data_IF_497894159700
#
_entry.id   IF_497894159700
#
_cell.length_a   1.000
_cell.length_b   1.000
_cell.length_c   1.000
_cell.angle_alpha   90.00
_cell.angle_beta   90.00
_cell.angle_gamma   90.00
#
_symmetry.space_group_name_H-M   'P 1'
#
loop_
_entity.id
_entity.type
_entity.pdbx_description
1 polymer ?
#
# COMPACT_ATOMS: atom_id res chain seq x y z
N UNK A 1 46.34 16.02 3.75
CA UNK A 1 45.00 15.86 3.81
C UNK A 1 43.39 15.89 2.97
N UNK A 2 43.26 16.86 2.46
CA UNK A 2 42.05 16.86 1.80
C UNK A 2 42.17 16.02 0.18
N UNK A 3 43.40 16.18 -0.16
CA UNK A 3 44.14 15.12 -1.42
C UNK A 3 43.78 13.91 -1.18
N UNK A 4 44.35 13.53 -0.11
CA UNK A 4 44.38 12.03 0.41
C UNK A 4 43.29 11.72 0.48
N UNK A 5 41.93 12.41 1.34
CA UNK A 5 41.09 11.76 1.63
C UNK A 5 40.20 11.32 0.14
N UNK A 6 40.09 12.55 -0.68
CA UNK A 6 39.59 11.96 -1.87
C UNK A 6 40.11 11.01 -2.55
N UNK A 7 41.31 10.29 -2.66
CA UNK A 7 41.80 9.70 -3.13
C UNK A 7 41.50 7.92 -2.68
N UNK A 8 41.38 7.97 -1.08
CA UNK A 8 40.94 6.90 -0.60
C UNK A 8 39.33 6.66 -0.06
N UNK A 9 38.20 7.51 -0.49
CA UNK A 9 37.54 7.59 -0.69
C UNK A 9 37.29 7.00 -2.26
N UNK A 10 37.83 7.14 -3.06
CA UNK A 10 37.72 6.83 -4.88
C UNK A 10 38.08 5.30 -4.64
N UNK A 11 39.42 4.88 -4.09
CA UNK A 11 39.66 3.08 -3.70
C UNK A 11 38.43 2.67 -2.49
N UNK A 12 38.15 3.47 -1.81
CA UNK A 12 36.86 3.03 -1.24
C UNK A 12 35.65 2.61 -1.94
N UNK A 13 35.18 3.19 -2.87
CA UNK A 13 34.28 3.31 -3.49
C UNK A 13 34.02 2.02 -4.73
N UNK A 14 35.73 2.25 -5.16
CA UNK A 14 36.30 0.70 -5.90
C UNK A 14 36.20 -0.66 -5.22
N UNK A 15 35.80 -0.77 -4.05
CA UNK A 15 36.13 -1.76 -3.51
C UNK A 15 35.04 -2.17 -2.69
N UNK A 16 34.05 -1.05 -2.96
CA UNK A 16 32.00 -1.45 -2.52
C UNK A 16 31.24 -0.95 -3.18
N UNK A 17 30.74 -2.16 -3.67
CA UNK A 17 30.01 -2.13 -5.23
C UNK A 17 28.52 -2.24 -4.78
N UNK A 18 28.13 -1.56 -4.01
CA UNK A 18 27.06 -1.70 -3.69
C UNK A 18 25.97 -1.22 -4.43
N UNK A 19 26.39 -0.51 -5.70
CA UNK A 19 25.77 -0.22 -7.03
C UNK A 19 25.20 -1.43 -7.88
N UNK A 20 26.21 -2.56 -8.15
CA UNK A 20 25.71 -3.82 -8.44
C UNK A 20 25.09 -4.43 -7.82
N UNK A 21 25.51 -4.57 -6.22
CA UNK A 21 24.54 -5.23 -5.51
C UNK A 21 23.30 -5.31 -5.56
N UNK A 22 22.77 -3.65 -5.81
CA UNK A 22 21.55 -3.22 -5.57
C UNK A 22 20.79 -3.63 -6.79
N UNK A 23 21.47 -3.44 -8.00
CA UNK A 23 20.87 -3.80 -9.60
C UNK A 23 20.75 -5.36 -9.87
N UNK A 24 21.81 -6.21 -9.34
CA UNK A 24 21.58 -7.77 -8.74
C UNK A 24 20.26 -7.79 -8.48
N UNK A 25 20.10 -7.41 -6.74
CA UNK A 25 19.33 -7.27 -6.45
C UNK A 25 17.76 -6.75 -6.52
N UNK A 26 17.74 -5.74 -7.41
CA UNK A 26 16.23 -5.22 -7.88
C UNK A 26 15.84 -6.41 -9.17
N UNK A 27 17.19 -7.05 -10.24
CA UNK A 27 16.32 -7.98 -10.73
C UNK A 27 16.14 -9.16 -10.16
N UNK A 28 16.50 -9.79 -9.07
CA UNK A 28 16.39 -10.82 -8.45
C UNK A 28 14.92 -10.48 -7.54
N UNK A 29 14.46 -9.53 -7.25
CA UNK A 29 13.14 -9.09 -7.02
C UNK A 29 11.87 -9.20 -8.36
N UNK A 30 12.61 -8.40 -9.47
CA UNK A 30 11.15 -8.33 -10.11
C UNK A 30 11.45 -9.73 -10.95
N UNK A 31 12.14 -10.72 -11.00
CA UNK A 31 12.02 -11.72 -11.43
C UNK A 31 11.20 -12.65 -10.73
N UNK A 32 11.33 -12.61 -8.73
CA UNK A 32 10.25 -13.19 -8.26
C UNK A 32 9.10 -12.49 -7.90
N UNK A 33 8.77 -11.17 -8.55
CA UNK A 33 7.81 -10.98 -8.36
C UNK A 33 7.20 -11.41 -9.41
N UNK A 34 7.52 -11.67 -10.66
CA UNK A 34 7.01 -12.39 -11.27
C UNK A 34 6.38 -13.70 -11.54
N UNK A 35 6.87 -14.81 -10.76
CA UNK A 35 7.07 -15.58 -10.31
C UNK A 35 5.86 -16.10 -9.23
N UNK A 36 5.52 -14.82 -8.53
CA UNK A 36 4.02 -14.50 -7.61
C UNK A 36 2.76 -13.94 -8.19
N UNK A 37 3.11 -13.88 -9.61
CA UNK A 37 2.42 -13.24 -10.29
C UNK A 37 1.85 -13.34 -11.71
N UNK A 38 1.75 -15.31 -12.01
CA UNK A 38 2.15 -15.33 -13.53
C UNK A 38 0.88 -15.31 -14.54
N UNK A 39 -0.44 -14.92 -13.65
CA UNK A 39 -1.25 -13.76 -14.86
C UNK A 39 -1.06 -12.60 -15.25
N UNK A 40 -0.17 -12.35 -14.80
CA UNK A 40 0.21 -10.81 -15.14
C UNK A 40 1.22 -10.76 -16.46
N UNK A 41 0.34 -10.55 -17.69
CA UNK A 41 0.86 -10.77 -18.78
C UNK A 41 2.12 -10.01 -18.83
N UNK A 42 3.48 -10.58 -19.48
CA UNK A 42 5.03 -10.45 -19.90
C UNK A 42 4.88 -9.17 -20.68
N UNK A 43 3.54 -9.56 -22.24
CA UNK A 43 3.73 -8.81 -23.04
C UNK A 43 2.09 -8.24 -23.45
N UNK A 44 2.42 -6.80 -23.55
CA UNK A 44 1.17 -6.28 -24.64
C UNK A 44 0.45 -7.69 -25.69
N UNK A 45 -0.76 -7.09 -26.07
CA UNK A 45 -1.68 -7.52 -26.84
C UNK A 45 -0.65 -7.66 -28.17
N UNK A 46 0.41 -6.42 -28.48
CA UNK A 46 1.02 -6.68 -29.40
C UNK A 46 2.31 -7.23 -29.26
N UNK A 47 2.67 -7.63 -28.61
CA UNK A 47 4.05 -7.95 -28.02
C UNK A 47 4.90 -7.75 -28.00
N UNK A 48 4.56 -6.29 -27.06
CA UNK A 48 5.71 -5.49 -26.59
C UNK A 48 5.64 -5.98 -25.52
N UNK A 49 6.96 -5.78 -24.95
CA UNK A 49 7.16 -5.99 -23.34
C UNK A 49 6.52 -5.16 -21.89
N UNK A 50 5.84 -5.19 -21.28
CA UNK A 50 5.03 -4.67 -20.25
C UNK A 50 6.25 -4.10 -19.39
N UNK A 51 6.62 -2.93 -19.34
CA UNK A 51 8.04 -2.92 -17.78
C UNK A 51 6.80 -3.03 -16.55
N UNK A 52 8.11 -3.28 -15.78
CA UNK A 52 8.12 -3.80 -14.21
C UNK A 52 6.76 -3.35 -13.57
N UNK A 53 6.32 -2.32 -14.17
CA UNK A 53 4.77 -1.18 -13.56
C UNK A 53 4.22 -2.31 -13.08
N UNK A 54 2.97 -3.42 -14.34
CA UNK A 54 2.20 -4.38 -13.50
C UNK A 54 2.63 -5.11 -12.31
N UNK A 55 3.85 -5.96 -12.66
CA UNK A 55 4.11 -6.65 -11.38
C UNK A 55 4.53 -5.97 -9.85
N UNK A 56 4.87 -4.58 -10.09
CA UNK A 56 4.81 -3.24 -8.85
C UNK A 56 3.57 -3.36 -8.10
N UNK A 57 2.49 -2.99 -8.93
CA UNK A 57 1.07 -2.97 -8.73
C UNK A 57 0.68 -4.49 -8.10
N UNK A 58 0.83 -5.38 -8.43
CA UNK A 58 0.07 -6.56 -7.89
C UNK A 58 0.75 -6.87 -7.05
N UNK A 59 2.48 -6.33 -6.57
CA UNK A 59 2.91 -6.76 -5.26
C UNK A 59 2.38 -5.75 -4.11
N UNK A 60 2.07 -4.56 -4.22
CA UNK A 60 1.55 -3.82 -3.40
C UNK A 60 0.15 -4.10 -3.12
N UNK A 61 -1.09 -4.98 -4.21
CA UNK A 61 -2.11 -5.11 -3.97
C UNK A 61 -1.98 -6.89 -2.98
N UNK A 62 -1.48 -7.51 -3.02
CA UNK A 62 -1.42 -9.15 -2.47
C UNK A 62 -0.33 -8.92 -1.57
N UNK A 63 1.05 -9.23 -2.15
CA UNK A 63 2.31 -9.69 -1.74
C UNK A 63 2.65 -9.03 -0.78
N UNK A 64 2.42 -7.53 -0.52
CA UNK A 64 3.14 -6.61 0.38
C UNK A 64 2.46 -6.70 1.73
N UNK A 65 1.24 -7.58 2.07
CA UNK A 65 0.43 -7.23 3.27
C UNK A 65 1.52 -8.38 3.73
N UNK A 66 2.02 -9.52 3.48
CA UNK A 66 3.37 -10.48 3.76
C UNK A 66 4.17 -10.37 4.23
N UNK A 67 5.19 -9.29 3.48
CA UNK A 67 6.32 -8.96 3.05
C UNK A 67 6.17 -8.04 4.62
N UNK A 68 4.97 -7.20 4.93
CA UNK A 68 4.91 -6.48 6.15
C UNK A 68 4.86 -7.03 7.56
N UNK A 69 4.38 -8.32 7.11
CA UNK A 69 3.96 -8.44 8.12
C UNK A 69 5.26 -9.79 8.92
N UNK A 70 5.77 -10.11 8.12
CA UNK A 70 6.90 -11.10 7.92
C UNK A 70 8.28 -9.61 8.05
N UNK A 71 8.27 -8.97 7.76
CA UNK A 71 9.50 -7.91 7.88
C UNK A 71 9.97 -7.52 9.85
N UNK A 72 10.21 -8.20 10.44
CA UNK A 72 10.15 -8.67 11.58
C UNK A 72 11.31 -8.25 12.31
N UNK A 73 12.40 -7.92 11.74
CA UNK A 73 13.85 -7.20 12.48
C UNK A 73 14.05 -6.12 12.54
N UNK A 74 14.55 -5.75 13.81
CA UNK A 74 14.57 -4.42 13.93
C UNK A 74 15.90 -4.07 13.09
N UNK A 75 16.53 -4.73 12.58
CA UNK A 75 17.82 -4.39 11.84
C UNK A 75 17.43 -3.46 10.47
N UNK A 76 16.79 -4.83 9.68
CA UNK A 76 16.05 -3.93 8.80
C UNK A 76 15.21 -2.70 8.37
N UNK A 77 14.67 -2.58 9.63
CA UNK A 77 13.76 -1.58 9.95
C UNK A 77 14.70 -0.14 10.54
N UNK A 78 15.73 -0.49 11.61
CA UNK A 78 16.70 0.66 11.61
C UNK A 78 17.76 1.36 10.21
N UNK A 79 17.76 0.37 9.65
CA UNK A 79 18.19 0.67 7.77
C UNK A 79 17.57 1.34 7.36
N UNK A 80 16.33 1.09 7.06
CA UNK A 80 14.78 1.55 6.62
C UNK A 80 14.83 3.29 7.32
N UNK A 81 14.96 3.05 8.95
CA UNK A 81 15.20 4.73 9.25
C UNK A 81 16.21 5.86 8.76
N UNK A 82 17.50 4.82 8.87
CA UNK A 82 18.69 5.45 8.61
C UNK A 82 18.68 6.21 6.77
N UNK A 83 17.78 5.08 6.07
CA UNK A 83 17.89 5.50 4.65
C UNK A 83 17.05 7.09 4.43
N UNK A 84 15.40 6.54 5.18
CA UNK A 84 14.82 7.24 5.19
C UNK A 84 15.08 8.99 4.50
N UNK A 85 15.92 9.97 5.92
CA UNK A 85 16.39 11.11 5.93
C UNK A 85 17.53 11.54 4.72
N UNK A 86 18.24 10.53 4.33
CA UNK A 86 19.26 10.57 3.50
C UNK A 86 18.47 10.68 2.04
N UNK A 87 17.91 9.59 2.28
CA UNK A 87 17.12 9.63 0.54
C UNK A 87 16.17 10.44 0.05
N UNK A 88 15.64 10.95 1.49
CA UNK A 88 14.53 11.85 0.72
C UNK A 88 15.04 13.50 0.65
N UNK A 89 16.33 14.08 1.43
CA UNK A 89 17.30 14.84 1.04
C UNK A 89 17.47 14.85 -0.08
N UNK A 90 18.59 13.96 -0.42
CA UNK A 90 19.31 13.93 -1.77
C UNK A 90 18.24 13.72 -2.69
N UNK A 91 16.83 12.89 -2.55
CA UNK A 91 15.54 13.00 -3.94
C UNK A 91 15.08 14.17 -4.29
N UNK A 92 15.00 15.59 -3.08
CA UNK A 92 14.56 16.33 -3.18
C UNK A 92 15.62 17.56 -3.69
N UNK A 93 16.43 17.45 -3.32
CA UNK A 93 17.72 17.73 -4.32
C UNK A 93 17.97 17.96 -5.77
N UNK A 94 18.42 16.54 -5.48
CA UNK A 94 18.61 15.79 -7.09
C UNK A 94 17.44 15.85 -8.06
N UNK A 95 16.45 15.24 -7.63
CA UNK A 95 15.28 14.78 -8.77
C UNK A 95 13.84 15.13 -7.97
N UNK A 96 13.48 16.21 -8.04
CA UNK A 96 12.17 16.78 -7.21
C UNK A 96 11.05 16.13 -7.65
N UNK A 97 10.98 15.83 -9.20
CA UNK A 97 9.60 15.29 -9.75
C UNK A 97 9.64 13.63 -9.08
N UNK A 98 10.39 12.88 -8.63
CA UNK A 98 9.92 11.63 -8.19
C UNK A 98 9.07 11.80 -6.88
N UNK A 99 9.55 12.76 -5.88
CA UNK A 99 8.87 13.02 -4.69
C UNK A 99 7.50 13.72 -4.81
N UNK A 100 7.50 14.32 -6.31
CA UNK A 100 5.77 14.89 -6.63
C UNK A 100 4.90 13.75 -7.05
N UNK A 101 5.56 13.16 -7.88
CA UNK A 101 5.08 12.05 -8.64
C UNK A 101 4.41 11.23 -7.24
N UNK A 102 5.12 10.75 -6.43
CA UNK A 102 4.27 9.93 -4.97
C UNK A 102 3.43 10.51 -4.61
N UNK A 103 3.58 11.78 -3.96
CA UNK A 103 2.90 12.96 -3.70
C UNK A 103 1.36 12.59 -4.27
N UNK A 104 1.10 12.37 -5.50
CA UNK A 104 0.29 12.83 -6.61
C UNK A 104 -0.28 10.95 -6.50
N UNK A 105 0.31 10.39 -6.68
CA UNK A 105 -0.52 8.56 -6.87
C UNK A 105 -1.08 8.64 -5.29
N UNK A 106 -0.58 9.10 -4.33
CA UNK A 106 -1.11 9.05 -2.73
C UNK A 106 -2.42 9.43 -3.14
N UNK A 107 -2.13 10.89 -3.40
CA UNK A 107 -3.74 11.66 -2.94
C UNK A 107 -4.52 11.98 -4.63
N UNK A 108 -4.50 11.02 -5.26
CA UNK A 108 -5.27 10.70 -6.54
C UNK A 108 -6.83 10.15 -6.25
N UNK A 109 -6.68 9.63 -5.40
CA UNK A 109 -8.51 9.23 -4.72
C UNK A 109 -8.59 10.04 -3.49
N UNK A 110 -8.01 10.29 -2.62
CA UNK A 110 -7.64 11.29 -1.50
C UNK A 110 -8.61 12.01 -1.73
N UNK A 111 -9.86 12.22 -1.11
CA UNK A 111 -10.61 13.62 -0.77
C UNK A 111 -11.18 14.45 0.44
N UNK A 112 -10.13 15.30 1.08
CA UNK A 112 -10.66 15.69 2.04
C UNK A 112 -11.99 16.49 1.97
N UNK A 113 -12.94 16.26 2.85
CA UNK A 113 -14.09 17.05 3.18
C UNK A 113 -14.36 17.27 4.38
N UNK A 114 -15.17 17.96 4.46
CA UNK A 114 -15.83 18.70 5.78
C UNK A 114 -17.09 19.72 5.16
N UNK A 115 -18.22 19.21 6.47
CA UNK A 115 -19.69 19.50 6.07
C UNK A 115 -20.14 19.46 7.57
N UNK A 116 -20.73 21.01 7.89
CA UNK A 116 -21.32 20.82 9.09
C UNK A 116 -23.10 21.86 8.56
N UNK A 117 -24.29 21.10 8.63
CA UNK A 117 -25.12 21.09 8.42
C UNK A 117 -26.31 22.02 10.26
N UNK A 118 -26.67 23.03 10.11
CA UNK A 118 -27.14 23.18 11.31
C UNK A 118 -28.37 23.36 10.94
N UNK A 119 -29.73 23.11 11.62
CA UNK A 119 -30.96 23.19 11.58
C UNK A 119 -32.29 23.96 12.52
N UNK A 120 -32.71 24.65 12.19
CA UNK A 120 -33.65 25.35 12.99
C UNK A 120 -34.85 24.17 13.80
N UNK A 121 -35.22 24.75 15.36
CA UNK A 121 -36.02 24.10 15.44
C UNK A 121 -37.50 23.45 14.76
N UNK A 122 -37.50 23.77 13.13
CA UNK A 122 -38.71 23.55 12.35
C UNK A 122 -38.08 22.45 11.54
N UNK A 123 -36.48 21.88 11.48
CA UNK A 123 -35.86 21.49 10.81
C UNK A 123 -35.75 21.87 9.45
N UNK A 124 -36.02 23.65 9.30
CA UNK A 124 -35.50 24.27 8.17
C UNK A 124 -33.76 24.92 8.31
N UNK A 125 -33.58 24.77 7.33
CA UNK A 125 -31.76 24.62 7.08
C UNK A 125 -31.33 26.35 7.51
N UNK A 126 -30.81 26.22 8.66
CA UNK A 126 -30.45 27.51 9.42
C UNK A 126 -28.81 28.04 8.60
N UNK A 127 -28.20 27.05 8.70
CA UNK A 127 -26.61 27.47 8.53
C UNK A 127 -26.18 26.14 7.66
N UNK A 128 -25.84 26.15 6.64
CA UNK A 128 -25.04 24.85 5.27
C UNK A 128 -23.40 25.80 5.62
N UNK A 129 -22.65 24.53 5.88
CA UNK A 129 -21.04 24.58 5.38
C UNK A 129 -20.48 23.55 5.15
N UNK A 130 -20.34 23.65 3.32
CA UNK A 130 -19.38 21.86 3.13
C UNK A 130 -18.62 22.67 2.49
N UNK A 131 -17.47 21.80 2.58
CA UNK A 131 -16.11 21.94 2.08
C UNK A 131 -15.78 20.53 0.99
N UNK A 132 -14.95 20.68 -0.19
CA UNK A 132 -14.03 19.61 -0.44
C UNK A 132 -12.61 20.07 -1.27
N UNK A 133 -11.64 19.59 -1.13
CA UNK A 133 -10.76 19.38 -2.02
C UNK A 133 -10.02 18.06 -1.96
N UNK A 134 -9.72 17.94 -2.88
CA UNK A 134 -9.67 16.76 -3.91
C UNK A 134 -8.62 16.94 -5.40
N UNK A 135 -7.32 16.23 -6.01
CA UNK A 135 -7.28 16.05 -6.71
C UNK A 135 -7.37 15.83 -7.79
N UNK A 136 -7.87 16.53 -8.98
CA UNK A 136 -8.48 15.92 -9.72
C UNK A 136 -7.57 15.07 -11.43
N UNK A 137 -6.48 16.12 -11.26
CA UNK A 137 -5.54 15.62 -12.58
C UNK A 137 -4.08 15.88 -11.65
N UNK A 138 -2.94 15.19 -12.61
CA UNK A 138 -1.97 14.70 -12.00
C UNK A 138 -1.22 16.59 -11.55
N UNK A 139 -1.90 18.00 -11.87
CA UNK A 139 -1.31 19.30 -11.31
C UNK A 139 -2.58 20.32 -11.03
N UNK A 140 -3.89 19.34 -10.57
CA UNK A 140 -5.01 20.56 -10.64
C UNK A 140 -5.79 20.10 -9.02
N UNK A 141 -5.37 21.14 -8.35
CA UNK A 141 -6.61 20.64 -7.05
C UNK A 141 -7.64 21.54 -7.21
N UNK A 142 -8.82 20.75 -7.01
CA UNK A 142 -10.25 21.35 -7.27
C UNK A 142 -10.56 21.60 -6.01
N UNK A 143 -11.48 23.04 -5.43
CA UNK A 143 -11.49 23.28 -4.32
C UNK A 143 -12.88 23.54 -4.27
N UNK A 144 -13.99 23.32 -3.56
CA UNK A 144 -15.37 23.24 -3.59
C UNK A 144 -15.38 23.78 -2.40
N UNK A 145 -16.39 24.68 -1.98
CA UNK A 145 -17.05 25.47 -0.87
C UNK A 145 -18.38 26.07 -1.28
N UNK A 146 -19.19 25.13 -0.22
CA UNK A 146 -20.70 25.31 -0.64
C UNK A 146 -21.24 26.43 0.85
N UNK A 147 -21.75 27.71 0.74
CA UNK A 147 -21.98 28.12 1.54
C UNK A 147 -23.99 28.34 1.60
N UNK A 148 -25.04 28.29 2.74
CA UNK A 148 -26.01 28.37 2.61
C UNK A 148 -26.91 28.47 4.01
N UNK A 149 -27.70 29.52 3.77
CA UNK A 149 -28.60 29.57 5.35
C UNK A 149 -29.48 30.77 5.07
N UNK A 150 -29.99 31.16 6.44
CA UNK A 150 -30.77 32.17 6.27
C UNK A 150 -30.36 33.32 7.15
N UNK A 151 -30.94 34.65 7.61
CA UNK A 151 -30.81 35.67 8.22
C UNK A 151 -31.96 36.27 8.15
N UNK A 152 -33.36 36.46 9.37
CA UNK A 152 -34.27 36.56 9.40
C UNK A 152 -35.28 36.21 7.74
N UNK A 153 -35.65 37.06 7.11
CA UNK A 153 -36.55 36.38 5.80
C UNK A 153 -35.34 36.84 4.79
N UNK A 154 -34.09 36.76 4.66
CA UNK A 154 -33.44 36.69 3.39
C UNK A 154 -32.50 35.52 3.82
N UNK A 155 -32.56 34.27 2.69
CA UNK A 155 -31.92 33.30 2.55
C UNK A 155 -30.43 33.38 1.48
N UNK A 156 -29.33 32.73 1.35
CA UNK A 156 -28.32 33.16 0.55
C UNK A 156 -27.84 31.10 0.22
N UNK A 157 -27.63 31.37 -0.68
CA UNK A 157 -26.74 29.77 -1.15
C UNK A 157 -25.88 29.83 -2.27
N UNK A 158 -24.80 30.47 -1.22
CA UNK A 158 -23.47 30.63 -2.24
C UNK A 158 -22.36 28.87 -2.90
N UNK A 159 -21.82 28.64 -3.71
CA UNK A 159 -21.00 27.98 -4.28
C UNK A 159 -19.84 28.38 -5.01
N UNK A 160 -18.41 28.46 -4.18
CA UNK A 160 -17.33 29.19 -4.30
C UNK A 160 -16.68 27.59 -5.36
N UNK A 161 -16.65 27.46 -6.60
CA UNK A 161 -15.54 26.59 -7.04
C UNK A 161 -14.13 27.26 -8.11
N UNK A 162 -13.46 26.81 -7.38
CA UNK A 162 -11.80 27.20 -8.56
C UNK A 162 -10.90 26.13 -7.92
N UNK A 163 -9.82 26.37 -9.24
CA UNK A 163 -9.21 25.31 -9.47
C UNK A 163 -7.29 25.89 -9.01
N UNK A 164 -6.76 25.04 -8.51
CA UNK A 164 -5.27 25.57 -8.50
C UNK A 164 -4.59 24.16 -9.14
N UNK A 165 -3.94 25.78 -10.02
CA UNK A 165 -2.30 24.67 -10.97
C UNK A 165 -1.28 25.05 -9.71
N UNK A 166 -0.73 23.45 -9.27
CA UNK A 166 0.69 23.38 -8.37
C UNK A 166 1.55 23.06 -8.45
N UNK A 167 2.14 23.66 -10.32
CA UNK A 167 3.19 23.46 -10.93
C UNK A 167 3.82 24.67 -10.44
N UNK A 168 3.32 25.89 -10.44
CA UNK A 168 3.99 27.52 -9.66
C UNK A 168 4.37 26.76 -8.45
N UNK A 169 3.89 26.26 -7.35
CA UNK A 169 3.63 25.68 -5.84
C UNK A 169 5.17 24.84 -5.81
N UNK A 170 5.25 23.40 -6.82
CA UNK A 170 6.47 23.09 -7.15
C UNK A 170 7.87 23.70 -7.37
N UNK A 171 7.90 24.06 -8.10
CA UNK A 171 8.57 25.03 -8.73
C UNK A 171 8.95 26.11 -7.83
N UNK A 172 8.29 26.49 -6.97
CA UNK A 172 8.44 27.38 -5.74
C UNK A 172 9.09 26.62 -4.22
N UNK A 173 9.20 25.71 -4.24
CA UNK A 173 9.51 24.83 -3.15
C UNK A 173 10.72 24.29 -3.57
N UNK A 174 10.54 23.92 -4.89
CA UNK A 174 11.99 22.97 -5.45
C UNK A 174 12.92 24.55 -5.13
N UNK A 175 13.13 25.71 -5.59
CA UNK A 175 13.61 26.52 -5.70
C UNK A 175 14.61 27.14 -4.42
N UNK A 176 13.36 27.11 -3.26
CA UNK A 176 13.72 27.05 -1.82
C UNK A 176 14.65 26.14 -1.27
N UNK A 177 14.18 25.15 -1.91
CA UNK A 177 15.13 23.66 -1.72
C UNK A 177 16.42 24.03 -1.97
N UNK A 178 16.86 24.41 -3.04
CA UNK A 178 18.35 24.46 -3.66
C UNK A 178 19.07 25.58 -3.43
N UNK A 179 18.12 26.50 -2.62
CA UNK A 179 18.80 28.03 -2.07
C UNK A 179 19.16 27.73 -0.33
N UNK A 180 18.88 26.41 0.04
CA UNK A 180 18.90 26.51 1.47
C UNK A 180 19.96 24.83 2.10
N UNK A 181 20.88 24.96 2.46
CA UNK A 181 22.28 23.53 2.02
C UNK A 181 21.14 22.98 3.42
N UNK A 182 20.76 23.28 4.53
CA UNK A 182 20.12 22.63 5.35
C UNK A 182 18.65 22.76 5.60
N UNK A 183 18.14 22.04 4.80
CA UNK A 183 16.48 22.12 5.06
C UNK A 183 16.18 20.88 5.09
N UNK A 184 15.04 20.29 6.50
CA UNK A 184 14.60 19.09 6.77
C UNK A 184 13.40 19.01 6.21
N UNK A 185 12.70 17.92 5.67
CA UNK A 185 11.32 17.56 5.24
C UNK A 185 10.45 18.17 5.93
N UNK A 186 10.36 18.34 6.76
CA UNK A 186 9.41 19.55 7.57
C UNK A 186 8.92 20.75 6.95
N UNK A 187 10.32 21.20 6.63
CA UNK A 187 10.13 22.26 6.40
C UNK A 187 9.95 22.79 4.58
N UNK A 188 10.19 21.41 4.28
CA UNK A 188 9.51 21.37 2.55
C UNK A 188 8.38 21.24 2.45
N UNK A 189 7.36 20.20 3.37
CA UNK A 189 5.85 20.45 3.45
C UNK A 189 5.50 21.40 3.94
N UNK A 190 6.07 22.25 4.69
CA UNK A 190 5.98 23.71 5.25
C UNK A 190 5.48 24.59 3.77
N UNK A 191 6.79 24.48 3.61
CA UNK A 191 6.92 25.23 2.11
C UNK A 191 5.89 25.68 1.47
N UNK A 192 5.26 24.00 1.08
CA UNK A 192 4.57 23.38 0.02
C UNK A 192 3.18 23.98 0.26
N UNK A 193 2.54 23.43 1.86
CA UNK A 193 1.00 24.07 2.43
C UNK A 193 1.10 25.21 2.73
N UNK A 194 2.13 26.19 2.99
CA UNK A 194 2.11 27.68 3.16
C UNK A 194 1.83 28.43 2.08
N UNK A 195 2.19 27.89 0.53
CA UNK A 195 2.23 28.35 -1.01
C UNK A 195 0.79 27.76 -1.46
N UNK A 196 0.17 26.75 -0.69
CA UNK A 196 -0.94 26.28 -1.41
C UNK A 196 -1.53 27.49 -0.65
N UNK A 197 -1.67 27.91 0.46
CA UNK A 197 -2.54 28.37 1.47
C UNK A 197 -2.72 29.64 1.32
N UNK A 198 -1.03 30.23 0.28
CA UNK A 198 -1.26 31.55 -0.06
C UNK A 198 -2.41 31.63 -1.62
N UNK A 199 -2.15 30.72 -2.13
CA UNK A 199 -3.37 30.32 -3.80
C UNK A 199 -4.69 30.38 -2.75
N UNK A 200 -5.15 29.69 -1.90
CA UNK A 200 -6.13 29.61 -1.36
C UNK A 200 -6.89 30.80 -1.45
N UNK A 201 -5.99 32.24 -0.03
CA UNK A 201 -6.47 32.89 0.37
C UNK A 201 -6.89 34.09 -0.62
N UNK A 202 -5.52 33.59 -1.94
CA UNK A 202 -5.83 34.96 -2.71
C UNK A 202 -7.22 34.83 -3.73
N UNK A 203 -7.74 33.28 -3.98
CA UNK A 203 -8.79 33.20 -4.44
C UNK A 203 -10.17 33.41 -3.83
N UNK A 204 -10.28 33.62 -2.36
CA UNK A 204 -11.19 34.22 -0.95
C UNK A 204 -11.19 35.01 -1.12
N UNK A 205 -9.98 36.39 -1.27
CA UNK A 205 -9.58 37.95 -0.46
C UNK A 205 -10.30 38.39 -1.38
N UNK A 206 -10.70 37.88 -2.98
CA UNK A 206 -11.53 38.71 -3.91
C UNK A 206 -12.91 38.57 -4.17
N UNK A 207 -13.75 37.82 -3.00
CA UNK A 207 -15.22 37.51 -2.98
C UNK A 207 -15.84 38.62 -2.36
N UNK A 208 -16.18 39.56 -3.08
CA UNK A 208 -17.23 40.72 -2.90
C UNK A 208 -18.46 40.62 -2.76
N UNK A 209 -19.44 40.35 -1.63
CA UNK A 209 -20.89 39.86 -1.87
C UNK A 209 -22.16 40.70 -1.85
N UNK A 210 -21.50 42.22 -1.51
CA UNK A 210 -21.89 43.32 -0.91
C UNK A 210 -23.18 43.81 -1.87
N UNK A 211 -23.13 43.52 -3.07
CA UNK A 211 -24.15 43.62 -3.80
C UNK A 211 -25.43 42.57 -4.25
N UNK A 212 -25.05 41.65 -3.46
CA UNK A 212 -25.96 40.45 -3.61
C UNK A 212 -26.86 40.56 -2.12
N UNK A 213 -26.37 40.67 -1.22
CA UNK A 213 -26.91 40.97 0.43
C UNK A 213 -26.62 41.46 1.28
N UNK A 214 -27.10 41.94 2.33
CA UNK A 214 -26.71 42.21 3.41
C UNK A 214 -25.28 42.51 4.10
N UNK A 215 -25.37 43.44 4.81
CA UNK A 215 -23.84 43.56 5.63
C UNK A 215 -23.91 42.05 6.54
N UNK A 216 -25.03 41.82 7.18
CA UNK A 216 -25.16 40.88 7.81
C UNK A 216 -24.91 39.20 7.94
N UNK A 217 -24.97 39.44 6.20
CA UNK A 217 -25.03 38.19 5.36
C UNK A 217 -24.09 38.00 4.72
N UNK A 218 -23.58 38.90 4.52
CA UNK A 218 -22.08 39.29 3.80
C UNK A 218 -20.95 38.91 4.97
N UNK A 219 -21.01 39.09 6.45
CA UNK A 219 -20.44 38.92 7.74
C UNK A 219 -20.52 37.53 7.76
N UNK A 220 -21.53 36.90 7.94
CA UNK A 220 -21.77 35.27 7.70
C UNK A 220 -20.49 34.57 6.67
N UNK A 221 -20.79 35.16 5.33
CA UNK A 221 -20.25 34.89 4.65
C UNK A 221 -18.95 34.36 4.60
N UNK A 222 -18.40 35.28 5.21
CA UNK A 222 -17.02 36.09 5.72
C UNK A 222 -16.35 35.17 6.83
N UNK A 223 -17.46 35.22 7.53
CA UNK A 223 -16.95 34.30 9.07
C UNK A 223 -16.73 32.85 8.23
N UNK A 224 -17.30 32.39 7.54
CA UNK A 224 -17.30 31.13 6.98
C UNK A 224 -16.08 30.48 6.10
N UNK A 225 -15.60 31.50 5.50
CA UNK A 225 -14.93 31.80 4.54
C UNK A 225 -13.32 31.30 5.77
N UNK A 226 -13.65 32.35 6.46
CA UNK A 226 -12.66 32.54 7.16
C UNK A 226 -12.26 31.24 8.42
N UNK A 227 -13.25 30.68 8.69
CA UNK A 227 -13.26 29.24 9.51
C UNK A 227 -12.59 28.23 8.17
N UNK A 228 -13.33 28.21 7.38
CA UNK A 228 -13.08 27.04 6.58
C UNK A 228 -11.05 27.57 5.92
N UNK A 229 -10.44 28.45 5.93
CA UNK A 229 -8.83 28.64 6.17
C UNK A 229 -8.69 28.49 7.05
N UNK A 230 -8.84 28.52 8.41
CA UNK A 230 -8.77 28.50 9.38
C UNK A 230 -8.50 26.62 9.96
N UNK A 231 -9.46 26.19 9.41
CA UNK A 231 -9.67 25.14 9.46
C UNK A 231 -8.30 24.07 8.56
N UNK A 232 -8.62 24.34 6.96
CA UNK A 232 -7.00 24.33 6.51
C UNK A 232 -6.19 24.44 7.09
N UNK A 233 -5.84 25.25 7.55
CA UNK A 233 -4.72 25.71 7.68
C UNK A 233 -4.05 24.88 9.47
N UNK A 234 -4.84 24.42 10.18
CA UNK A 234 -5.04 24.28 11.34
C UNK A 234 -4.45 22.35 10.79
N UNK A 235 -5.68 22.01 9.78
CA UNK A 235 -5.59 20.44 9.42
C UNK A 235 -3.71 20.21 8.62
N UNK A 236 -3.20 21.02 8.02
CA UNK A 236 -2.14 21.02 7.63
C UNK A 236 -0.86 21.05 8.74
N UNK A 237 -0.99 22.12 9.76
CA UNK A 237 0.06 21.92 10.94
C UNK A 237 -0.18 21.14 11.52
N UNK A 238 -1.71 20.25 11.46
CA UNK A 238 -1.65 18.75 12.23
C UNK A 238 -0.66 17.74 11.27
N UNK A 239 -1.08 17.80 10.21
CA UNK A 239 -0.36 16.98 9.43
C UNK A 239 0.89 16.66 9.45
N UNK A 240 1.46 17.97 9.71
CA UNK A 240 3.38 17.73 9.70
C UNK A 240 3.62 17.93 11.18
N UNK A 241 2.83 18.16 12.09
CA UNK A 241 3.11 18.08 13.60
C UNK A 241 2.98 17.26 14.63
N UNK A 242 1.96 16.48 13.97
CA UNK A 242 0.98 15.44 15.05
C UNK A 242 1.24 14.05 14.36
N UNK A 243 1.37 13.58 13.14
CA UNK A 243 1.45 12.64 12.28
C UNK A 243 0.66 11.33 13.20
N UNK A 244 1.65 11.28 14.35
CA UNK A 244 1.87 9.72 14.88
C UNK A 244 1.06 9.62 16.27
N UNK A 245 0.20 10.84 16.82
CA UNK A 245 -0.70 10.70 17.43
C UNK A 245 -1.98 10.81 17.22
N UNK A 246 -2.50 10.78 15.84
CA UNK A 246 -3.74 10.80 15.45
C UNK A 246 -4.28 9.68 14.45
N UNK A 247 -2.90 9.03 14.23
CA UNK A 247 -3.28 8.00 12.84
C UNK A 247 -4.12 6.88 13.78
N UNK A 248 -5.16 6.61 13.33
CA UNK A 248 -5.98 4.96 13.99
C UNK A 248 -6.87 5.32 15.18
N UNK A 249 -6.78 7.04 15.77
CA UNK A 249 -7.69 7.67 16.66
C UNK A 249 -8.35 8.50 15.81
N UNK A 250 -8.00 9.41 15.41
CA UNK A 250 -9.18 10.00 14.48
C UNK A 250 -9.31 10.06 12.85
N UNK A 251 -10.47 9.68 12.39
CA UNK A 251 -11.09 9.76 11.27
C UNK A 251 -9.54 10.61 10.33
N UNK A 252 -9.17 10.51 8.87
CA UNK A 252 -8.36 11.10 8.23
C UNK A 252 -8.66 12.19 7.78
N UNK A 253 -9.80 12.43 7.80
CA UNK A 253 -10.33 13.70 7.36
C UNK A 253 -10.12 14.93 7.73
N UNK A 254 -9.88 14.36 9.48
CA UNK A 254 -10.29 15.48 10.71
C UNK A 254 -8.76 16.26 11.03
N UNK A 255 -7.62 15.65 10.33
CA UNK A 255 -6.43 16.26 10.66
C UNK A 255 -5.29 16.66 9.45
N UNK A 256 -5.76 15.43 8.07
CA UNK A 256 -5.04 15.55 6.55
C UNK A 256 -6.09 16.38 5.47
N UNK A 257 -5.59 17.07 4.92
CA UNK A 257 -5.80 17.55 3.25
C UNK A 257 -5.30 16.97 2.35
N UNK A 258 -3.98 16.13 2.46
CA UNK A 258 -3.55 15.24 1.74
C UNK A 258 -2.73 14.69 1.84
N UNK A 259 -2.26 12.73 2.15
CA UNK A 259 -1.69 11.79 2.16
C UNK A 259 -0.55 11.88 1.40
N UNK A 260 0.70 11.89 3.00
CA UNK A 260 1.94 11.42 2.61
C UNK A 260 2.75 10.19 3.12
N UNK A 261 3.97 9.64 2.33
CA UNK A 261 4.33 8.68 3.01
C UNK A 261 6.05 8.66 2.54
N UNK A 262 6.46 8.04 3.86
CA UNK A 262 6.16 7.73 5.01
C UNK A 262 5.51 9.55 5.86
N UNK A 263 5.16 9.38 6.79
CA UNK A 263 4.62 10.56 7.11
C UNK A 263 5.90 11.21 7.85
N UNK A 264 5.33 12.61 7.75
CA UNK A 264 6.29 13.65 8.84
C UNK A 264 6.86 12.55 9.98
N UNK A 265 7.87 13.15 10.31
CA UNK A 265 8.45 12.67 11.57
C UNK A 265 9.08 11.24 11.63
N UNK A 266 9.33 10.58 10.29
CA UNK A 266 9.97 9.45 9.98
C UNK A 266 11.68 9.73 10.16
N UNK A 267 12.14 10.17 10.15
CA UNK A 267 13.01 11.27 10.95
C UNK A 267 12.98 11.38 12.52
N UNK A 268 12.27 11.39 13.42
CA UNK A 268 12.34 12.06 14.20
C UNK A 268 12.23 11.19 15.97
N UNK A 269 12.16 9.92 15.75
CA UNK A 269 11.72 8.69 16.51
C UNK A 269 12.85 8.10 16.96
N UNK A 270 14.57 8.28 16.66
CA UNK A 270 15.50 7.93 17.99
C UNK A 270 16.17 9.32 18.52
N UNK A 271 14.95 9.64 19.74
CA UNK A 271 15.51 10.54 21.03
C UNK A 271 15.61 9.55 22.10
N UNK A 272 16.07 9.08 22.89
CA UNK A 272 16.22 8.78 24.19
C UNK A 272 15.00 8.88 24.90
N UNK A 273 13.88 7.80 25.31
CA UNK A 273 13.00 8.79 25.99
C UNK A 273 11.60 8.24 25.65
N UNK A 274 11.69 7.51 24.49
CA UNK A 274 9.72 6.86 23.93
C UNK A 274 9.47 5.80 25.53
N UNK A 275 8.31 6.10 25.75
CA UNK A 275 7.53 4.76 26.04
C UNK A 275 7.69 3.77 25.47
N UNK A 276 7.63 2.44 25.70
CA UNK A 276 7.93 1.32 25.06
C UNK A 276 5.81 1.17 24.46
N UNK A 277 5.22 1.83 24.51
CA UNK A 277 3.59 2.07 24.19
C UNK A 277 4.17 2.35 22.89
N UNK A 278 5.31 3.78 22.36
CA UNK A 278 5.50 4.29 21.71
C UNK A 278 6.14 3.83 20.53
N UNK A 279 7.19 2.99 20.94
CA UNK A 279 8.28 2.30 20.49
C UNK A 279 7.58 1.08 19.30
N UNK A 280 6.45 -0.03 19.90
CA UNK A 280 5.13 -0.54 19.37
C UNK A 280 4.85 -0.18 17.99
N UNK A 281 4.20 1.66 18.22
CA UNK A 281 3.42 2.16 17.10
C UNK A 281 4.55 2.34 15.92
N UNK A 282 5.63 3.24 16.03
CA UNK A 282 6.66 3.04 15.17
C UNK A 282 6.86 1.63 14.62
N UNK A 283 7.54 0.84 14.97
CA UNK A 283 7.65 -0.50 14.72
C UNK A 283 6.69 -0.85 13.64
N UNK A 284 5.09 -0.41 14.27
CA UNK A 284 4.12 -0.83 13.36
C UNK A 284 4.13 0.19 12.07
N UNK A 285 4.60 1.44 12.16
CA UNK A 285 4.48 2.31 11.25
C UNK A 285 5.69 2.30 9.94
N UNK A 286 6.77 1.59 10.56
CA UNK A 286 8.39 1.54 9.92
C UNK A 286 7.97 0.03 9.05
N UNK A 287 6.80 -0.78 9.64
CA UNK A 287 6.58 -2.29 8.47
C UNK A 287 5.24 -1.79 7.64
N UNK A 288 4.61 -1.01 8.07
CA UNK A 288 3.56 -0.72 7.44
C UNK A 288 3.73 0.63 5.89
N UNK A 289 3.24 1.54 6.68
CA UNK A 289 3.79 3.05 5.47
C UNK A 289 5.32 2.84 5.24
N UNK A 290 6.34 2.67 5.97
CA UNK A 290 7.88 2.67 5.50
C UNK A 290 8.14 1.54 4.82
N UNK A 291 7.72 0.02 4.40
CA UNK A 291 8.06 -0.41 3.57
C UNK A 291 6.51 -0.05 2.20
N UNK A 292 5.77 0.62 2.30
CA UNK A 292 4.71 1.18 1.37
C UNK A 292 5.60 2.27 0.67
N UNK A 293 6.41 3.26 1.08
CA UNK A 293 7.43 3.83 0.29
C UNK A 293 8.75 3.35 0.35
N UNK A 294 9.23 2.66 0.89
CA UNK A 294 10.12 2.11 0.43
C UNK A 294 10.06 1.46 -1.27
N UNK A 295 8.89 0.76 -1.12
CA UNK A 295 8.24 0.00 -2.46
C UNK A 295 8.25 1.11 -3.83
N UNK A 296 7.55 2.49 -3.21
CA UNK A 296 7.88 3.38 -4.22
C UNK A 296 8.98 4.01 -4.36
N UNK A 297 9.66 4.50 -2.94
CA UNK A 297 11.49 4.86 -3.33
C UNK A 297 12.58 3.83 -4.35
N UNK A 298 12.33 2.79 -3.95
CA UNK A 298 13.33 2.05 -4.77
C UNK A 298 12.90 1.66 -6.26
N UNK A 299 11.95 1.80 -6.94
CA UNK A 299 11.17 1.82 -8.41
C UNK A 299 11.92 3.44 -9.17
N UNK A 300 11.83 4.34 -8.37
CA UNK A 300 12.04 6.04 -8.59
C UNK A 300 13.70 5.89 -8.69
N UNK A 301 14.51 5.14 -7.11
CA UNK A 301 15.62 5.13 -7.81
C UNK A 301 16.59 4.45 -8.42
N UNK A 302 15.56 3.41 -8.78
CA UNK A 302 15.97 2.56 -9.90
C UNK A 302 15.65 3.05 -11.75
N UNK A 303 14.69 3.82 -11.63
CA UNK A 303 14.61 4.91 -12.63
C UNK A 303 15.70 6.11 -12.78
N UNK A 304 16.13 6.72 -11.79
CA UNK A 304 16.95 7.31 -12.01
C UNK A 304 18.61 6.63 -11.74
N UNK A 305 19.15 6.10 -11.38
CA UNK A 305 20.13 4.95 -11.86
C UNK A 305 19.79 4.69 -13.63
N UNK A 306 19.09 4.04 -14.02
CA UNK A 306 19.02 3.75 -15.44
C UNK A 306 19.30 4.63 -16.82
N UNK A 307 18.35 6.52 -16.16
CA UNK A 307 18.06 7.23 -17.21
C UNK A 307 18.73 8.87 -16.46
N UNK A 308 18.96 8.87 -15.25
CA UNK A 308 20.27 10.05 -14.84
C UNK A 308 21.86 9.73 -14.47
N UNK A 309 22.40 10.69 -14.57
CA UNK A 309 23.79 10.72 -14.40
C UNK A 309 23.69 10.76 -12.61
N UNK A 310 23.86 9.79 -11.91
CA UNK A 310 24.03 9.46 -10.45
C UNK A 310 25.78 9.49 -10.32
N UNK A 311 26.33 10.53 -9.43
CA UNK A 311 27.66 10.70 -9.16
C UNK A 311 27.83 9.08 -8.31
N UNK A 312 28.75 7.75 -8.83
CA UNK A 312 28.77 7.01 -8.13
C UNK A 312 29.79 7.28 -6.85
N UNK A 313 30.47 8.43 -6.70
CA UNK A 313 31.24 8.64 -5.81
C UNK A 313 30.66 9.58 -4.48
N UNK A 314 29.55 10.05 -4.92
CA UNK A 314 29.15 10.56 -3.21
C UNK A 314 28.97 9.94 -2.91
N UNK A 315 28.75 10.16 -1.11
CA UNK A 315 29.34 9.64 -0.09
C UNK A 315 27.25 9.12 0.20
N UNK A 316 26.67 10.39 0.04
CA UNK A 316 24.89 10.13 0.19
C UNK A 316 24.85 8.98 -0.61
N UNK A 317 24.80 8.80 -1.86
CA UNK A 317 24.44 7.57 -2.69
C UNK A 317 25.27 6.48 -2.55
N UNK A 318 26.35 6.54 -2.24
CA UNK A 318 26.55 5.27 -1.56
C UNK A 318 26.16 4.53 -0.40
N UNK A 319 25.64 5.69 0.74
CA UNK A 319 24.78 5.05 1.72
C UNK A 319 23.41 4.55 1.06
N UNK A 320 22.76 5.51 0.11
CA UNK A 320 21.16 5.37 -0.16
C UNK A 320 21.81 3.39 -0.81
N UNK A 321 22.52 3.63 -1.84
CA UNK A 321 22.13 2.38 -2.52
C UNK A 321 22.72 0.83 -1.47
N UNK A 322 23.57 1.33 -0.63
CA UNK A 322 23.55 0.08 0.60
C UNK A 322 22.35 -0.20 1.09
N UNK A 323 21.69 0.89 2.20
CA UNK A 323 20.76 0.98 2.12
C UNK A 323 19.50 0.13 1.94
N UNK A 324 19.56 0.52 0.63
CA UNK A 324 18.05 -0.05 -0.67
C UNK A 324 18.42 -1.15 -0.82
N UNK A 325 19.79 -1.89 -0.96
CA UNK A 325 20.17 -3.06 -1.22
C UNK A 325 19.84 -4.05 -0.16
N UNK A 326 20.55 -3.64 1.04
CA UNK A 326 19.70 -4.62 2.07
C UNK A 326 18.23 -4.99 2.31
N UNK A 327 17.32 -3.67 2.52
CA UNK A 327 15.96 -3.66 2.54
C UNK A 327 15.13 -4.78 1.19
N UNK A 328 15.82 -3.83 0.16
CA UNK A 328 14.97 -5.04 -1.15
C UNK A 328 15.79 -6.25 -1.16
N UNK A 329 16.86 -7.05 -0.30
CA UNK A 329 17.43 -8.38 -0.21
C UNK A 329 16.36 -8.62 0.76
N UNK A 330 16.45 -8.09 2.18
CA UNK A 330 15.19 -8.86 2.72
C UNK A 330 13.89 -8.94 2.13
N UNK A 331 13.47 -8.07 2.28
CA UNK A 331 11.76 -8.10 0.67
C UNK A 331 12.44 -9.73 -0.15
N UNK A 332 13.09 -9.60 -0.81
CA UNK A 332 13.26 -10.29 -2.03
C UNK A 332 13.69 -12.24 -1.43
N UNK A 333 14.27 -11.90 -0.15
CA UNK A 333 14.34 -13.21 0.67
C UNK A 333 12.80 -13.92 0.76
N UNK A 334 12.20 -12.70 1.53
CA UNK A 334 10.80 -13.50 1.94
C UNK A 334 10.05 -13.12 0.86
N UNK A 335 10.08 -12.90 -0.28
CA UNK A 335 8.98 -13.22 -1.49
C UNK A 335 9.83 -14.63 -2.07
N UNK A 336 10.84 -14.74 -1.97
CA UNK A 336 11.59 -16.23 -2.27
C UNK A 336 10.99 -17.38 -1.60
N UNK A 337 10.98 -17.22 -0.02
CA UNK A 337 10.42 -18.15 0.39
C UNK A 337 9.09 -19.02 0.56
N UNK A 338 8.06 -17.02 0.40
CA UNK A 338 6.50 -17.57 -0.29
C UNK A 338 6.48 -18.14 -1.28
N UNK A 339 7.38 -17.88 -2.43
CA UNK A 339 7.42 -18.61 -3.23
C UNK A 339 7.77 -20.37 -3.13
N UNK A 340 8.86 -20.37 -2.67
CA UNK A 340 9.33 -22.00 -2.04
C UNK A 340 8.08 -22.59 -1.02
N UNK A 341 7.32 -21.97 -0.41
CA UNK A 341 6.33 -22.74 0.52
C UNK A 341 5.15 -22.87 -0.26
N UNK A 342 4.32 -21.71 -1.32
CA UNK A 342 3.45 -22.55 -2.70
C UNK A 342 3.83 -23.39 -3.13
N UNK A 343 5.11 -23.64 -3.51
CA UNK A 343 5.25 -24.77 -4.68
C UNK A 343 5.98 -26.19 -3.71
N UNK A 344 5.97 -25.84 -2.54
CA UNK A 344 6.05 -27.19 -1.42
C UNK A 344 5.03 -27.69 -1.11
N UNK A 345 3.23 -27.20 -1.47
CA UNK A 345 2.10 -27.88 -1.65
C UNK A 345 2.26 -28.65 -2.83
N UNK A 346 2.78 -28.88 -3.48
CA UNK A 346 2.83 -29.97 -4.16
C UNK A 346 3.31 -31.09 -3.71
N UNK A 347 4.09 -31.01 -2.77
CA UNK A 347 4.49 -32.32 -1.72
C UNK A 347 3.71 -33.34 -0.98
N UNK A 348 3.21 -34.28 -0.84
CA UNK A 348 1.98 -34.93 -0.16
C UNK A 348 2.40 -34.81 1.34
N UNK A 349 3.93 -34.94 1.43
CA UNK A 349 3.91 -35.38 3.27
C UNK A 349 3.77 -34.05 4.03
N UNK A 350 2.88 -33.58 5.03
CA UNK A 350 2.79 -32.72 5.52
C UNK A 350 1.88 -31.78 5.15
N UNK A 351 0.95 -32.05 3.82
CA UNK A 351 0.45 -31.04 2.77
C UNK A 351 -1.21 -30.81 3.80
N UNK A 352 -1.49 -29.48 4.01
CA UNK A 352 -2.60 -29.22 4.75
C UNK A 352 -3.85 -30.05 3.89
N UNK A 353 -3.62 -29.66 2.55
CA UNK A 353 -4.83 -30.06 1.60
C UNK A 353 -5.37 -31.46 2.21
N UNK A 354 -4.36 -32.25 1.40
CA UNK A 354 -3.82 -33.45 1.95
C UNK A 354 -4.85 -34.33 2.96
N UNK A 355 -3.85 -33.55 4.32
CA UNK A 355 -4.66 -34.08 5.08
C UNK A 355 -6.35 -33.44 5.87
N UNK A 356 -6.99 -32.62 4.77
CA UNK A 356 -8.19 -32.53 4.78
C UNK A 356 -9.01 -33.25 4.02
N UNK A 357 -8.22 -33.75 2.56
CA UNK A 357 -8.89 -35.08 2.07
C UNK A 357 -8.93 -35.78 2.58
N UNK A 358 -7.93 -36.51 3.22
CA UNK A 358 -8.05 -37.81 4.15
C UNK A 358 -8.85 -37.97 5.17
N UNK A 359 -9.43 -36.88 5.80
CA UNK A 359 -10.00 -36.68 7.32
C UNK A 359 -11.68 -36.41 6.73
N UNK A 360 -11.81 -35.95 5.44
CA UNK A 360 -13.01 -35.76 4.91
C UNK A 360 -13.47 -36.06 3.66
N UNK A 361 -13.49 -37.36 3.31
CA UNK A 361 -14.08 -38.29 2.26
C UNK A 361 -15.15 -37.83 1.06
N UNK A 362 -15.92 -37.60 2.40
CA UNK A 362 -17.11 -36.92 2.40
C UNK A 362 -17.32 -35.98 1.46
N UNK A 363 -16.84 -34.73 1.34
CA UNK A 363 -16.77 -33.50 0.88
C UNK A 363 -16.39 -33.61 -0.47
N UNK A 364 -15.15 -34.38 -0.75
CA UNK A 364 -14.25 -34.59 -1.64
C UNK A 364 -15.15 -35.41 -2.92
N UNK A 365 -15.44 -36.46 -2.45
CA UNK A 365 -15.58 -37.90 -3.51
C UNK A 365 -16.71 -38.36 -3.43
N UNK A 366 -17.84 -38.33 -2.84
CA UNK A 366 -18.96 -38.86 -2.12
C UNK A 366 -19.95 -38.61 -3.25
N UNK A 367 -19.83 -38.08 -4.16
CA UNK A 367 -20.54 -38.07 -5.64
C UNK A 367 -20.57 -39.21 -6.42
N UNK A 368 -19.28 -39.73 -6.48
CA UNK A 368 -19.12 -40.99 -7.11
C UNK A 368 -19.90 -42.47 -6.58
N UNK A 369 -20.53 -42.48 -5.73
CA UNK A 369 -21.21 -43.75 -4.91
C UNK A 369 -20.91 -43.81 -4.04
N UNK A 370 -22.48 -44.91 -3.72
CA UNK A 370 -22.56 -44.83 -2.04
C UNK A 370 -22.48 -44.34 -0.89
N UNK A 371 -20.67 -45.34 -0.97
CA UNK A 371 -19.97 -45.34 -0.39
C UNK A 371 -18.26 -45.18 -0.87
N UNK A 372 -17.33 -44.66 -0.45
CA UNK A 372 -16.77 -43.67 -0.83
C UNK A 372 -15.26 -44.13 0.18
N UNK A 373 -14.12 -44.58 0.05
CA UNK A 373 -13.42 -44.97 0.80
C UNK A 373 -11.63 -44.32 0.23
N UNK A 374 -11.19 -43.43 0.58
CA UNK A 374 -9.78 -43.16 -0.25
C UNK A 374 -8.69 -44.24 0.26
N UNK A 375 -8.16 -44.95 -0.36
CA UNK A 375 -6.80 -45.79 0.11
C UNK A 375 -5.82 -44.62 -0.11
N UNK A 376 -5.46 -44.19 -1.38
CA UNK A 376 -3.92 -43.08 -1.02
C UNK A 376 -4.36 -41.98 -2.20
N UNK A 377 -2.96 -41.14 -1.90
CA UNK A 377 -3.29 -39.99 -2.82
C UNK A 377 -1.97 -39.98 -3.94
N UNK A 378 -1.93 -40.28 -4.57
CA UNK A 378 -0.93 -40.26 -5.09
C UNK A 378 -0.11 -38.94 -6.00
N UNK A 379 -0.77 -38.16 -5.99
CA UNK A 379 -0.14 -36.97 -6.55
C UNK A 379 -1.31 -35.39 -6.20
N UNK A 380 -0.55 -34.36 -6.03
CA UNK A 380 -1.11 -33.01 -5.94
C UNK A 380 -0.29 -32.15 -6.72
N UNK A 381 -1.15 -31.34 -7.57
CA UNK A 381 -0.28 -30.27 -8.54
C UNK A 381 -1.32 -28.72 -7.89
N UNK A 382 -0.54 -27.87 -8.00
CA UNK A 382 -0.73 -26.25 -8.21
C UNK A 382 -0.83 -26.27 -9.40
N UNK A 383 -2.44 -25.56 -9.86
CA UNK A 383 -2.39 -25.32 -11.56
C UNK A 383 -2.32 -24.00 -11.27
N UNK A 384 -2.39 -22.83 -10.04
CA UNK A 384 -2.91 -21.54 -10.06
C UNK A 384 -2.91 -21.27 -8.31
N UNK A 385 -2.41 -19.84 -8.18
CA UNK A 385 -2.51 -19.25 -6.72
C UNK A 385 -2.73 -17.78 -7.57
N UNK A 386 -3.47 -17.04 -6.26
CA UNK A 386 -3.54 -15.70 -6.04
C UNK A 386 -3.25 -15.42 -4.54
N UNK A 387 -3.04 -13.89 -4.31
CA UNK A 387 -2.98 -13.27 -2.95
C UNK A 387 -4.36 -12.28 -2.70
N UNK A 388 -4.78 -12.25 -1.65
CA UNK A 388 -5.45 -11.28 -1.20
C UNK A 388 -5.33 -10.97 0.17
N UNK A 389 -5.00 -9.83 0.61
CA UNK A 389 -4.84 -8.75 1.95
C UNK A 389 -4.20 -10.47 3.43
N UNK A 390 -2.85 -11.09 2.84
CA UNK A 390 -2.61 -11.84 3.59
C UNK A 390 -3.15 -13.43 3.72
N UNK A 391 -3.81 -13.68 2.94
CA UNK A 391 -4.40 -14.64 2.03
C UNK A 391 -3.75 -15.43 0.88
N UNK A 392 -3.99 -16.68 0.95
CA UNK A 392 -3.31 -17.11 -0.41
C UNK A 392 -4.76 -18.23 -0.67
N UNK A 393 -5.02 -18.11 -1.96
CA UNK A 393 -5.64 -18.88 -2.62
C UNK A 393 -4.98 -19.38 -3.85
N UNK A 394 -5.32 -21.32 -3.59
CA UNK A 394 -4.66 -22.00 -4.41
C UNK A 394 -5.65 -22.84 -5.16
N UNK A 395 -5.54 -22.89 -5.83
CA UNK A 395 -6.10 -24.45 -6.48
C UNK A 395 -5.20 -24.92 -7.67
N UNK A 396 -6.05 -26.57 -7.86
CA UNK A 396 -5.31 -27.14 -8.15
C UNK A 396 -5.80 -29.03 -8.67
N UNK A 397 -4.81 -29.71 -8.56
CA UNK A 397 -5.27 -31.14 -9.48
C UNK A 397 -4.45 -32.21 -8.19
N UNK A 398 -5.90 -33.07 -7.67
CA UNK A 398 -5.59 -33.97 -6.52
C UNK A 398 -5.59 -35.52 -7.23
N UNK A 399 -4.71 -36.33 -7.75
CA UNK A 399 -5.05 -37.61 -8.19
C UNK A 399 -4.54 -38.61 -6.86
N UNK A 400 -6.23 -39.68 -6.53
CA UNK A 400 -6.10 -40.47 -5.62
C UNK A 400 -6.59 -41.72 -5.92
N UNK A 401 -6.36 -42.65 -5.37
CA UNK A 401 -7.22 -43.84 -5.53
C UNK A 401 -8.05 -44.07 -4.75
N UNK A 402 -9.49 -44.73 -4.98
CA UNK A 402 -10.85 -44.79 -4.51
C UNK A 402 -10.96 -45.86 -4.30
N UNK A 403 -11.79 -46.57 -3.62
CA UNK A 403 -12.74 -47.63 -3.34
C UNK A 403 -13.83 -47.35 -3.41
N UNK A 404 -14.63 -47.62 -4.41
CA UNK A 404 -16.35 -47.28 -4.56
C UNK A 404 -17.28 -48.71 -4.53
N UNK A 405 -18.30 -48.25 -3.56
CA UNK A 405 -19.51 -49.49 -3.41
C UNK A 405 -20.64 -48.93 -3.07
N UNK A 406 -21.35 -50.03 -3.96
CA UNK A 406 -23.46 -49.92 -3.98
C UNK A 406 -23.33 -50.21 -2.74
N UNK A 407 -24.66 -49.60 -2.38
CA UNK A 407 -25.02 -50.46 -1.39
C UNK A 407 -25.73 -49.82 0.35
N UNK A 408 -26.67 -50.08 0.41
CA UNK A 408 -27.74 -49.72 1.86
C UNK A 408 -26.02 -49.57 3.27
N UNK A 409 -26.86 -49.15 4.33
CA UNK A 409 -25.29 -48.84 4.82
C UNK A 409 -24.80 -50.05 6.00
N UNK A 410 -25.99 -51.41 5.92
CA UNK A 410 -25.78 -52.97 6.51
C UNK A 410 -24.46 -53.47 5.50
N UNK A 411 -24.61 -53.50 3.70
CA UNK A 411 -23.57 -53.92 3.00
C UNK A 411 -21.94 -53.32 3.34
N UNK A 412 -22.19 -51.91 4.13
CA UNK A 412 -20.90 -51.40 4.20
C UNK A 412 -19.97 -51.94 5.58
N UNK A 413 -21.27 -52.57 6.26
CA UNK A 413 -21.08 -53.37 8.21
C UNK A 413 -20.37 -55.12 7.37
N UNK A 414 -20.75 -55.52 6.47
CA UNK A 414 -20.66 -56.89 6.62
C UNK A 414 -19.60 -57.61 5.42
N UNK A 415 -18.97 -56.09 4.38
CA UNK A 415 -17.99 -55.94 3.46
C UNK A 415 -18.88 -57.15 1.97
N UNK A 416 -19.90 -57.14 2.23
CA UNK A 416 -21.14 -57.79 1.32
C UNK A 416 -21.15 -56.89 -0.25
N UNK A 417 -21.31 -55.34 0.25
CA UNK A 417 -21.63 -54.74 -0.96
C UNK A 417 -20.61 -55.11 -2.22
N UNK A 418 -21.06 -55.07 -3.56
CA UNK A 418 -20.52 -54.64 -5.15
C UNK A 418 -19.67 -53.92 -4.79
N UNK A 419 -17.99 -53.97 -4.43
CA UNK A 419 -17.09 -53.14 -4.77
C UNK A 419 -17.04 -52.74 -6.50
N UNK A 420 -17.58 -51.90 -7.03
CA UNK A 420 -17.48 -51.53 -8.05
C UNK A 420 -15.88 -51.25 -8.51
N UNK A 421 -14.86 -50.43 -8.44
CA UNK A 421 -13.79 -50.44 -8.88
C UNK A 421 -12.63 -49.79 -7.45
N UNK A 422 -11.52 -50.18 -8.01
CA UNK A 422 -10.54 -49.35 -7.73
C UNK A 422 -10.33 -48.23 -8.46
N UNK A 423 -10.78 -47.28 -8.56
CA UNK A 423 -10.31 -46.16 -9.92
C UNK A 423 -9.14 -44.93 -9.42
N UNK A 424 -8.75 -44.84 -10.47
CA UNK A 424 -7.98 -43.57 -10.46
C UNK A 424 -9.23 -42.28 -10.61
N UNK A 425 -8.97 -41.41 -9.02
CA UNK A 425 -10.06 -40.56 -9.40
C UNK A 425 -9.08 -39.50 -9.38
N UNK A 426 -9.82 -37.75 -10.21
CA UNK A 426 -9.04 -36.72 -10.63
C UNK A 426 -9.87 -35.67 -9.80
N UNK A 427 -9.77 -34.87 -8.86
CA UNK A 427 -10.40 -34.10 -8.42
C UNK A 427 -9.63 -33.08 -8.56
N UNK A 428 -10.23 -31.73 -8.64
CA UNK A 428 -9.83 -30.28 -8.89
C UNK A 428 -10.20 -29.75 -7.27
N UNK A 429 -9.65 -29.20 -6.94
CA UNK A 429 -9.72 -27.94 -5.44
C UNK A 429 -9.65 -26.67 -5.57
N UNK A 430 -10.10 -25.80 -5.07
CA UNK A 430 -9.64 -24.26 -4.11
C UNK A 430 -9.63 -23.99 -2.62
N UNK A 431 -8.57 -23.66 -2.22
CA UNK A 431 -8.83 -23.80 -0.81
C UNK A 431 -7.72 -22.21 -0.79
N UNK A 432 -8.53 -21.74 0.63
CA UNK A 432 -7.96 -20.27 0.79
C UNK A 432 -7.13 -20.64 2.39
N UNK A 433 -5.78 -20.47 2.00
CA UNK A 433 -4.88 -20.57 3.00
C UNK A 433 -4.20 -19.47 3.51
N UNK A 434 -4.07 -19.37 5.27
CA UNK A 434 -3.15 -18.42 5.79
C UNK A 434 -1.84 -18.48 5.41
N UNK A 435 -1.24 -17.24 5.55
CA UNK A 435 0.07 -17.06 4.87
C UNK A 435 1.29 -17.09 5.81
N UNK A 436 1.16 -17.06 6.78
CA UNK A 436 1.85 -17.77 7.64
C UNK A 436 2.36 -19.23 8.42
N UNK A 437 1.19 -20.23 8.11
CA UNK A 437 1.17 -21.65 8.53
C UNK A 437 0.81 -22.35 7.50
N UNK A 438 0.07 -21.57 6.56
CA UNK A 438 -0.05 -22.76 4.95
C UNK A 438 -1.94 -23.84 5.49
N UNK A 439 -1.96 -23.20 6.72
CA UNK A 439 -3.37 -24.03 7.34
C UNK A 439 -4.73 -23.28 6.47
N UNK A 440 -5.64 -24.43 5.91
CA UNK A 440 -6.71 -24.45 4.97
C UNK A 440 -7.47 -23.32 6.46
N UNK A 441 -8.01 -22.04 5.97
CA UNK A 441 -8.71 -21.25 6.60
C UNK A 441 -10.05 -21.68 7.30
N UNK A 442 -10.81 -21.41 8.50
CA UNK A 442 -11.74 -21.55 9.11
C UNK A 442 -12.30 -20.09 8.51
N UNK A 443 -13.75 -20.59 8.04
CA UNK A 443 -14.91 -19.34 7.92
C UNK A 443 -15.31 -19.05 9.45
N UNK A 444 -16.04 -18.03 9.76
CA UNK A 444 -16.24 -17.35 11.04
C UNK A 444 -17.35 -18.46 11.90
N UNK A 445 -18.04 -19.27 10.87
CA UNK A 445 -19.09 -20.31 11.07
C UNK A 445 -18.05 -21.74 11.78
N UNK A 446 -16.73 -21.32 11.20
CA UNK A 446 -16.19 -22.83 12.03
C UNK A 446 -15.38 -23.80 10.74
N UNK A 447 -16.25 -23.70 9.40
CA UNK A 447 -16.22 -24.73 8.17
C UNK A 447 -15.20 -24.02 7.21
N UNK A 448 -14.34 -25.13 6.96
CA UNK A 448 -13.05 -24.77 6.32
C UNK A 448 -13.11 -24.48 5.04
N UNK A 449 -12.50 -23.09 4.88
CA UNK A 449 -12.81 -22.58 3.42
C UNK A 449 -11.68 -23.46 2.17
N UNK A 450 -12.32 -24.11 1.78
CA UNK A 450 -11.96 -25.00 0.57
C UNK A 450 -13.04 -26.27 0.18
N UNK A 451 -13.04 -25.87 -1.34
CA UNK A 451 -13.74 -26.81 -2.20
C UNK A 451 -13.65 -27.45 -2.89
N UNK A 452 -14.47 -28.98 -3.80
CA UNK A 452 -13.79 -29.84 -4.59
C UNK A 452 -14.48 -29.92 -5.53
N UNK A 453 -14.48 -30.43 -6.72
CA UNK A 453 -14.83 -30.91 -8.09
C UNK A 453 -14.38 -31.98 -9.03
N UNK A 454 -14.98 -33.06 -9.30
CA UNK A 454 -14.07 -33.83 -10.10
C UNK A 454 -13.88 -33.18 -11.54
N UNK A 455 -12.97 -33.47 -11.72
CA UNK A 455 -12.06 -33.14 -12.88
C UNK A 455 -12.63 -34.13 -14.16
N UNK A 456 -13.43 -33.72 -14.82
CA UNK A 456 -14.28 -34.27 -16.43
C UNK A 456 -15.63 -33.84 -16.21
N UNK A 457 -16.60 -33.63 -15.32
CA UNK A 457 -18.25 -33.09 -15.58
C UNK A 457 -17.65 -31.75 -15.93
#
# INVERSE_FOLDING_TARGET
MQIEKKYEQWKSITESDFVTLFIKTWFTYIATLRELNPDVSVFTEDGMPRGDKPFLNAYKSGIMPIVQKRMNSDETLDELYRLYPVAMKKVLEVFPQYFFQTFYILNREFKYADKDIQKDENGKLKERYQVSLHICDQWIIKVYIGLSGYYRTTSYNEEIKFDIDTRDIFKHTTEYIKANKSIDELSILKELYDKLLEKIGDKLSNKDYTNKYNITICRKIQSQLNRFFTSIRLNFEKNYRFPNEINGIYEINTYAVFKQLPYNLFSKSYIDGLTNKEQYFYHRLLQTNGIEWFASFVYSLRNALFHEIISPLDEDWQLIFKSAYLILKKISDICIDTIYRIFSLSEIDENPIIEYVMNNPIDCVNRLADHVEILEVSQISITHFEFDNSLITVSGIIKLKAKLQKGESDDIREETGEILSEEPVVISFEAKLYDDTLEIMSSDNGQKEITFSIAGT
#
